data_IF_584815866546
#
_entry.id   IF_584815866546
#
_cell.length_a   1.000
_cell.length_b   1.000
_cell.length_c   1.000
_cell.angle_alpha   90.00
_cell.angle_beta   90.00
_cell.angle_gamma   90.00
#
_symmetry.space_group_name_H-M   'P 1'
#
loop_
_entity.id
_entity.type
_entity.pdbx_description
1 polymer ?
#
# COMPACT_ATOMS: atom_id res chain seq x y z
N UNK A 1 21.16 -52.15 -24.60
CA UNK A 1 22.13 -51.08 -24.91
C UNK A 1 21.18 -50.07 -25.21
N UNK A 2 20.12 -49.76 -24.67
CA UNK A 2 19.50 -48.53 -23.31
C UNK A 2 19.32 -47.36 -24.69
N UNK A 3 17.77 -47.16 -24.71
CA UNK A 3 17.06 -45.79 -24.93
C UNK A 3 17.77 -44.94 -23.66
N UNK A 4 19.04 -43.50 -24.53
CA UNK A 4 18.75 -42.58 -23.25
C UNK A 4 18.44 -41.65 -23.76
N UNK A 5 17.99 -41.18 -25.48
CA UNK A 5 18.04 -40.36 -25.77
C UNK A 5 16.60 -39.47 -25.51
N UNK A 6 15.38 -39.40 -25.05
CA UNK A 6 13.97 -39.01 -25.00
C UNK A 6 13.61 -38.14 -23.75
N UNK A 7 14.24 -38.20 -22.61
CA UNK A 7 14.23 -37.74 -21.48
C UNK A 7 14.52 -36.12 -21.21
N UNK A 8 15.50 -35.73 -22.05
CA UNK A 8 16.07 -34.02 -21.63
C UNK A 8 15.28 -32.96 -22.28
N UNK A 9 14.51 -33.65 -23.32
CA UNK A 9 13.77 -32.39 -23.95
C UNK A 9 12.45 -31.34 -23.11
N UNK A 10 11.79 -32.06 -22.19
CA UNK A 10 11.02 -31.54 -21.71
C UNK A 10 10.86 -30.37 -20.21
N UNK A 11 12.11 -30.13 -19.76
CA UNK A 11 12.39 -29.52 -18.66
C UNK A 11 12.50 -28.26 -19.19
N UNK A 12 12.63 -28.20 -20.48
CA UNK A 12 13.47 -26.28 -21.07
C UNK A 12 12.56 -25.72 -21.72
N UNK A 13 10.90 -25.89 -21.26
CA UNK A 13 10.09 -24.98 -21.60
C UNK A 13 9.14 -24.28 -20.19
N UNK A 14 9.68 -24.23 -19.42
CA UNK A 14 9.52 -23.96 -18.22
C UNK A 14 9.99 -22.59 -18.06
N UNK A 15 10.93 -22.19 -18.49
CA UNK A 15 11.95 -20.81 -18.10
C UNK A 15 12.08 -19.93 -18.53
N UNK A 16 10.98 -19.62 -19.23
CA UNK A 16 10.73 -18.82 -20.69
C UNK A 16 9.49 -17.98 -20.38
N UNK A 17 8.50 -17.99 -19.42
CA UNK A 17 7.97 -17.12 -19.11
C UNK A 17 8.29 -15.60 -17.91
N UNK A 18 9.58 -15.16 -18.37
CA UNK A 18 10.04 -13.76 -17.78
C UNK A 18 8.39 -13.14 -17.89
N UNK A 19 7.99 -13.13 -17.32
CA UNK A 19 6.30 -11.91 -16.88
C UNK A 19 7.13 -11.12 -17.13
N UNK A 20 7.32 -10.05 -17.83
CA UNK A 20 7.35 -8.74 -17.64
C UNK A 20 6.16 -7.62 -16.80
N UNK A 21 6.31 -8.08 -15.49
CA UNK A 21 5.39 -7.59 -14.86
C UNK A 21 5.58 -6.02 -14.98
N UNK A 22 3.99 -5.57 -15.37
CA UNK A 22 4.12 -3.96 -15.47
C UNK A 22 4.52 -3.29 -14.30
N UNK A 23 5.72 -2.84 -14.08
CA UNK A 23 5.49 -1.79 -12.24
C UNK A 23 4.91 -1.20 -12.51
N UNK A 24 4.28 -0.39 -11.62
CA UNK A 24 2.98 0.62 -11.32
C UNK A 24 3.64 1.91 -11.12
N UNK A 25 3.51 2.93 -12.08
CA UNK A 25 4.49 4.08 -12.18
C UNK A 25 3.34 5.02 -10.98
N UNK A 26 4.37 5.74 -10.46
CA UNK A 26 3.77 6.63 -9.39
C UNK A 26 4.38 7.85 -9.34
N UNK A 27 2.98 8.58 -9.56
CA UNK A 27 3.49 10.51 -9.93
C UNK A 27 2.38 10.93 -9.22
N UNK A 28 2.84 12.37 -8.85
CA UNK A 28 2.17 13.59 -8.43
C UNK A 28 1.95 12.89 -6.97
N UNK A 29 3.22 12.55 -6.38
CA UNK A 29 3.55 12.22 -5.20
C UNK A 29 3.57 13.73 -4.41
N UNK A 30 2.90 13.80 -3.40
CA UNK A 30 2.89 14.62 -2.15
C UNK A 30 2.97 14.51 -1.20
N UNK A 31 3.46 15.02 -0.75
CA UNK A 31 3.36 14.69 1.23
C UNK A 31 3.38 16.03 1.50
N UNK A 32 2.49 16.76 2.62
CA UNK A 32 2.44 17.88 3.16
C UNK A 32 2.13 17.56 4.44
N UNK A 33 2.92 18.40 4.76
CA UNK A 33 3.21 18.48 6.68
C UNK A 33 3.61 19.33 7.06
N UNK A 34 3.43 20.79 6.78
CA UNK A 34 3.93 22.03 7.52
C UNK A 34 3.02 22.26 8.95
N UNK A 35 3.23 22.39 9.78
CA UNK A 35 5.04 22.36 10.35
C UNK A 35 5.45 20.97 10.84
N UNK A 36 4.66 20.27 10.87
CA UNK A 36 4.17 18.58 11.35
C UNK A 36 5.79 17.81 10.98
N UNK A 37 6.05 18.10 9.74
CA UNK A 37 7.42 17.19 9.34
C UNK A 37 8.07 17.58 8.49
N UNK A 38 9.54 17.99 9.20
CA UNK A 38 10.40 18.52 8.49
C UNK A 38 11.40 16.96 7.61
N UNK A 39 11.84 16.71 6.29
CA UNK A 39 12.59 15.82 5.76
C UNK A 39 11.93 14.84 5.17
N UNK A 40 10.55 14.93 5.29
CA UNK A 40 9.62 13.58 4.82
C UNK A 40 10.24 13.07 2.96
N UNK A 41 10.03 11.94 3.20
CA UNK A 41 10.30 11.31 1.47
C UNK A 41 9.81 10.47 1.29
N UNK A 42 9.75 9.83 0.00
CA UNK A 42 9.40 8.17 -0.63
C UNK A 42 10.02 7.18 -1.62
N UNK A 43 10.10 6.26 -1.45
CA UNK A 43 10.74 5.41 -2.18
C UNK A 43 9.41 4.25 -2.28
N UNK A 44 10.33 4.03 -3.74
CA UNK A 44 9.21 3.44 -4.67
C UNK A 44 10.07 1.71 -4.89
N UNK A 45 8.94 0.96 -5.09
CA UNK A 45 9.42 -0.48 -5.49
C UNK A 45 8.12 -1.02 -6.97
N UNK A 46 8.29 -1.80 -7.26
CA UNK A 46 7.71 -2.60 -8.10
C UNK A 46 6.08 -2.31 -8.34
N UNK A 47 5.18 -2.76 -7.29
CA UNK A 47 3.51 -2.24 -7.38
C UNK A 47 3.48 -1.92 -5.43
N UNK A 48 4.76 -1.20 -5.13
CA UNK A 48 4.76 -0.49 -3.69
C UNK A 48 5.73 1.05 -3.61
N UNK A 49 4.72 1.98 -2.75
CA UNK A 49 5.11 2.62 -2.65
C UNK A 49 5.58 3.04 -0.74
N UNK A 50 6.81 3.27 -0.25
CA UNK A 50 6.49 3.79 0.72
C UNK A 50 7.23 5.10 1.27
N UNK A 51 6.28 5.80 2.17
CA UNK A 51 6.67 6.93 2.75
C UNK A 51 7.04 7.05 3.94
N UNK A 52 8.34 7.82 4.09
CA UNK A 52 9.15 8.35 5.31
C UNK A 52 8.66 9.27 5.92
N UNK A 53 8.05 9.74 7.01
CA UNK A 53 7.83 11.17 7.56
C UNK A 53 8.15 11.21 8.92
N UNK A 54 9.40 11.26 9.01
CA UNK A 54 10.73 11.76 10.10
C UNK A 54 10.10 12.76 10.69
N UNK A 55 9.93 12.94 12.17
CA UNK A 55 9.07 14.30 12.96
C UNK A 55 7.96 14.55 12.66
N UNK A 56 6.75 13.58 11.85
CA UNK A 56 5.24 14.14 11.84
C UNK A 56 4.59 13.58 13.33
N UNK A 57 4.84 14.52 14.40
CA UNK A 57 4.79 14.00 15.69
C UNK A 57 4.10 15.67 16.19
N UNK A 58 2.84 15.55 17.14
CA UNK A 58 2.57 16.68 17.84
C UNK A 58 2.66 16.07 19.62
N UNK A 59 2.46 16.69 20.25
CA UNK A 59 2.51 16.57 21.95
C UNK A 59 3.12 17.52 23.30
N UNK A 60 3.73 17.12 24.31
CA UNK A 60 4.62 17.63 25.17
C UNK A 60 5.92 17.85 24.73
N UNK A 61 6.80 19.26 24.92
CA UNK A 61 8.19 19.51 24.73
C UNK A 61 7.99 19.44 23.19
N UNK A 62 7.05 19.40 22.20
CA UNK A 62 7.30 19.95 21.20
C UNK A 62 6.73 21.04 20.31
N UNK A 63 6.47 22.03 19.40
CA UNK A 63 5.88 23.21 19.02
C UNK A 63 4.37 23.08 18.46
N UNK A 64 3.97 21.98 18.50
CA UNK A 64 2.34 21.75 17.70
C UNK A 64 1.80 20.60 18.78
N UNK A 65 0.42 20.72 19.11
CA UNK A 65 -0.38 19.79 19.80
C UNK A 65 -1.17 19.45 18.84
N UNK A 66 -1.10 19.64 17.80
CA UNK A 66 -2.57 19.32 16.66
C UNK A 66 -1.79 19.47 15.48
N UNK A 67 -1.84 19.06 14.49
CA UNK A 67 -1.83 19.12 13.04
C UNK A 67 -2.33 18.09 11.95
N UNK A 68 -2.33 17.80 10.72
CA UNK A 68 -2.35 17.60 9.58
C UNK A 68 -1.66 17.01 8.90
N UNK A 69 -1.23 15.85 8.44
CA UNK A 69 -0.30 15.24 7.39
C UNK A 69 -0.93 14.97 6.52
N UNK A 70 -0.85 15.19 4.92
CA UNK A 70 -1.66 14.79 3.79
C UNK A 70 -0.55 14.45 2.99
N UNK A 71 -1.02 12.94 2.76
CA UNK A 71 -0.29 12.65 1.60
C UNK A 71 -1.25 12.13 0.55
N UNK A 72 -0.66 12.48 -0.82
CA UNK A 72 -1.23 12.07 -2.21
C UNK A 72 -0.40 11.54 -3.04
N UNK A 73 -0.82 10.44 -4.20
CA UNK A 73 0.14 9.82 -5.08
C UNK A 73 -1.32 9.56 -6.46
N UNK A 74 -0.51 8.83 -7.82
CA UNK A 74 -1.12 8.85 -8.37
C UNK A 74 -0.38 7.52 -9.01
N UNK A 75 -1.11 6.07 -9.12
CA UNK A 75 -1.10 4.60 -9.57
C UNK A 75 -1.17 5.12 -11.29
N UNK A 76 -0.59 4.62 -12.04
CA UNK A 76 -0.61 4.12 -13.46
C UNK A 76 0.26 2.57 -13.55
N UNK A 77 -0.50 1.55 -13.66
CA UNK A 77 -0.69 0.23 -14.45
C UNK A 77 0.38 0.27 -15.46
N UNK A 78 -0.10 1.17 -16.61
CA UNK A 78 0.00 1.07 -17.89
C UNK A 78 -0.90 0.07 -18.72
N UNK A 79 -2.11 -0.37 -18.40
CA UNK A 79 -2.82 -1.12 -18.94
C UNK A 79 -3.06 -2.67 -18.01
N UNK A 80 -2.31 -2.66 -17.15
CA UNK A 80 -3.17 -3.54 -16.23
C UNK A 80 -3.73 -3.40 -15.27
N UNK A 81 -5.27 -4.62 -14.70
CA UNK A 81 -6.35 -3.92 -13.90
C UNK A 81 -5.67 -3.69 -12.46
N UNK A 82 -5.52 -2.60 -12.09
CA UNK A 82 -5.44 -2.59 -10.08
C UNK A 82 -6.76 -3.14 -9.27
N UNK A 83 -7.34 -3.74 -8.04
CA UNK A 83 -8.22 -4.36 -7.45
C UNK A 83 -8.09 -3.91 -6.25
N UNK A 84 -6.73 -3.99 -5.92
CA UNK A 84 -6.99 -3.40 -4.74
C UNK A 84 -5.65 -2.54 -4.09
N UNK A 85 -5.45 -1.54 -3.17
CA UNK A 85 -4.74 -0.76 -2.58
C UNK A 85 -4.33 -1.13 -1.24
N UNK A 86 -3.38 -2.52 -0.04
CA UNK A 86 -3.02 -2.20 0.77
C UNK A 86 -2.24 -1.27 1.29
N UNK A 87 -2.81 -1.13 2.46
CA UNK A 87 -2.36 0.02 3.42
C UNK A 87 -1.56 -0.39 4.85
N UNK A 88 -0.44 -0.44 4.59
CA UNK A 88 0.07 -0.56 6.28
C UNK A 88 1.17 0.57 7.19
N UNK A 89 0.12 0.96 8.08
CA UNK A 89 0.75 2.13 8.69
C UNK A 89 1.38 1.63 9.88
N UNK A 90 2.61 2.11 10.26
CA UNK A 90 3.07 2.19 11.30
C UNK A 90 3.73 3.55 12.12
N UNK A 91 2.96 3.45 13.99
CA UNK A 91 3.35 4.61 14.57
C UNK A 91 4.55 4.80 15.22
N UNK A 92 5.70 5.76 14.60
CA UNK A 92 7.28 5.17 15.37
C UNK A 92 7.38 5.06 16.74
N UNK A 93 7.06 6.24 17.43
CA UNK A 93 6.98 5.97 18.98
C UNK A 93 5.94 5.78 19.64
N UNK A 94 4.70 5.27 18.70
CA UNK A 94 3.29 4.94 19.73
C UNK A 94 2.56 5.90 19.68
N UNK A 95 1.68 6.13 20.68
CA UNK A 95 0.71 7.00 20.82
C UNK A 95 0.80 7.22 22.64
N UNK A 96 0.93 8.52 23.25
CA UNK A 96 1.22 8.41 24.87
C UNK A 96 0.00 9.39 25.27
N UNK A 97 -0.44 9.32 26.47
CA UNK A 97 -1.13 9.92 27.87
C UNK A 97 -2.41 9.81 26.01
N UNK A 98 -2.92 10.96 25.93
CA UNK A 98 -4.35 11.36 25.45
C UNK A 98 -4.33 11.74 23.97
N UNK A 99 -2.64 11.49 23.93
CA UNK A 99 -2.15 11.53 21.91
C UNK A 99 -3.70 10.60 20.92
N UNK A 100 -3.49 11.45 19.46
CA UNK A 100 -5.12 10.65 19.13
C UNK A 100 -4.08 11.12 17.66
N UNK A 101 -4.46 9.89 16.56
CA UNK A 101 -4.53 9.56 15.35
C UNK A 101 -5.68 9.41 14.69
N UNK A 102 -6.19 10.37 14.06
CA UNK A 102 -7.27 10.27 12.79
C UNK A 102 -6.78 10.21 11.32
N UNK A 103 -6.74 8.86 10.90
CA UNK A 103 -6.47 8.46 9.66
C UNK A 103 -7.78 8.29 9.25
N UNK A 104 -7.84 8.47 7.51
CA UNK A 104 -8.34 8.77 6.52
C UNK A 104 -7.87 8.29 5.32
N UNK A 105 -8.36 7.97 4.57
CA UNK A 105 -7.75 7.63 2.79
C UNK A 105 -9.11 7.18 2.06
N UNK A 106 -9.04 8.15 0.84
CA UNK A 106 -10.17 7.72 -0.38
C UNK A 106 -8.93 7.47 -1.50
N UNK A 107 -9.67 6.01 -2.29
CA UNK A 107 -9.19 6.06 -3.61
C UNK A 107 -10.22 6.54 -4.87
N UNK A 108 -9.38 7.18 -5.57
CA UNK A 108 -10.51 7.50 -6.84
C UNK A 108 -9.95 7.03 -8.02
N UNK A 109 -11.15 6.67 -8.80
CA UNK A 109 -10.14 6.60 -10.49
C UNK A 109 -9.80 7.67 -11.25
N UNK A 110 -9.01 7.58 -12.14
CA UNK A 110 -8.72 8.97 -13.02
C UNK A 110 -8.80 8.81 -14.31
N UNK A 111 -9.03 9.94 -14.85
CA UNK A 111 -8.89 10.00 -16.44
C UNK A 111 -7.68 9.85 -16.87
N UNK A 112 -7.74 9.85 -18.34
CA UNK A 112 -6.36 9.89 -19.45
C UNK A 112 -5.57 11.26 -19.12
N UNK A 113 -6.46 12.36 -18.64
CA UNK A 113 -5.45 13.19 -18.74
C UNK A 113 -4.73 13.55 -16.81
N UNK A 114 -5.72 12.55 -15.70
CA UNK A 114 -5.10 12.53 -14.60
C UNK A 114 -6.32 13.54 -13.77
N UNK A 115 -7.28 13.60 -14.09
CA UNK A 115 -8.60 14.26 -13.43
C UNK A 115 -9.47 12.87 -12.79
N UNK A 116 -10.06 12.84 -11.74
CA UNK A 116 -11.03 12.32 -10.52
C UNK A 116 -12.28 12.04 -11.32
N UNK A 117 -12.61 10.77 -11.56
CA UNK A 117 -13.53 10.27 -11.97
C UNK A 117 -14.94 9.81 -10.52
N UNK A 118 -15.80 10.77 -11.26
CA UNK A 118 -17.02 10.18 -9.64
C UNK A 118 -16.19 10.43 -8.68
N UNK A 119 -17.31 9.35 -7.70
CA UNK A 119 -17.08 9.17 -6.53
C UNK A 119 -15.78 8.52 -6.02
N UNK A 120 -15.60 8.44 -4.71
CA UNK A 120 -14.50 7.17 -4.29
C UNK A 120 -14.63 6.04 -4.52
N UNK A 121 -13.67 5.32 -5.64
CA UNK A 121 -13.59 3.94 -5.45
C UNK A 121 -13.43 2.78 -4.48
N UNK A 122 -12.68 3.13 -3.12
CA UNK A 122 -12.62 2.52 -1.40
C UNK A 122 -11.89 3.63 -0.96
N UNK A 123 -12.02 2.94 0.14
CA UNK A 123 -11.73 4.35 1.18
C UNK A 123 -11.35 3.48 2.47
N UNK A 124 -10.53 3.68 3.92
CA UNK A 124 -10.22 3.20 4.55
C UNK A 124 -10.43 4.01 6.07
N UNK A 125 -10.73 3.91 6.98
CA UNK A 125 -10.84 4.77 8.23
C UNK A 125 -10.17 4.28 9.53
N UNK A 126 -9.27 4.83 10.01
CA UNK A 126 -9.54 4.53 11.61
C UNK A 126 -8.51 5.03 12.53
N UNK A 127 -9.35 5.23 13.44
CA UNK A 127 -8.54 6.27 14.58
C UNK A 127 -7.61 5.26 15.61
N UNK A 128 -6.20 5.73 15.60
CA UNK A 128 -5.61 5.35 16.83
C UNK A 128 -5.69 5.98 18.12
N UNK A 129 -5.53 5.46 19.02
CA UNK A 129 -5.01 5.90 20.66
C UNK A 129 -4.14 5.12 21.19
N UNK A 130 -3.74 5.26 22.76
CA UNK A 130 -2.70 4.80 23.65
C UNK A 130 -3.13 3.31 23.41
N UNK A 131 -4.17 2.57 23.49
CA UNK A 131 -4.85 1.40 23.39
C UNK A 131 -4.54 0.36 21.97
N UNK A 132 -4.01 1.04 20.92
CA UNK A 132 -4.31 0.66 19.25
C UNK A 132 -2.96 0.16 19.19
N UNK A 133 -2.44 -0.94 18.52
CA UNK A 133 -1.43 -1.45 18.19
C UNK A 133 -0.75 -0.75 17.28
N UNK A 134 0.35 -0.02 17.84
CA UNK A 134 1.40 0.52 16.73
C UNK A 134 1.35 0.02 14.76
N UNK A 135 1.29 -0.93 14.81
CA UNK A 135 0.86 -1.38 13.59
C UNK A 135 -0.51 -1.82 12.98
N UNK A 136 -1.19 -1.22 12.10
CA UNK A 136 -2.26 -1.03 11.31
C UNK A 136 -1.89 -1.73 10.10
N UNK A 137 -2.57 -2.30 9.69
CA UNK A 137 -2.86 -3.00 8.00
C UNK A 137 -4.35 -3.15 7.59
N UNK A 138 -4.44 -2.43 6.67
CA UNK A 138 -5.85 -2.75 5.92
C UNK A 138 -5.88 -2.81 4.41
N UNK A 139 -6.95 -3.61 3.61
CA UNK A 139 -6.22 -3.52 2.25
C UNK A 139 -8.19 -2.51 1.77
N UNK A 140 -7.70 -2.04 0.80
CA UNK A 140 -8.98 -1.22 0.28
C UNK A 140 -8.99 -1.68 -0.70
N UNK A 141 -10.25 -2.36 -0.80
CA UNK A 141 -11.19 -3.14 -2.00
C UNK A 141 -11.58 -2.32 -2.89
N UNK A 142 -11.08 -2.29 -4.34
CA UNK A 142 -11.95 -1.59 -5.23
C UNK A 142 -13.57 -1.72 -5.75
N UNK A 143 -14.38 -0.70 -5.18
CA UNK A 143 -15.35 -0.97 -5.83
C UNK A 143 -15.57 -1.41 -7.65
N UNK A 144 -14.59 -1.41 -8.63
CA UNK A 144 -14.05 -1.76 -9.99
C UNK A 144 -12.81 -1.96 -10.37
N UNK A 145 -12.63 -2.58 -10.86
CA UNK A 145 -10.77 -2.29 -11.74
C UNK A 145 -10.71 -1.51 -12.06
N UNK A 146 -9.44 -1.02 -12.06
CA UNK A 146 -9.39 0.35 -12.67
C UNK A 146 -7.74 0.03 -13.37
N UNK A 147 -7.22 0.83 -14.18
CA UNK A 147 -5.64 0.95 -14.65
C UNK A 147 -5.31 2.27 -14.10
N UNK A 148 -5.91 3.23 -13.65
CA UNK A 148 -4.80 4.69 -12.77
C UNK A 148 -5.84 4.92 -11.83
N UNK A 149 -5.64 5.49 -10.72
CA UNK A 149 -5.94 6.03 -9.18
C UNK A 149 -5.25 6.70 -9.00
N UNK A 150 -5.47 7.41 -8.19
CA UNK A 150 -5.30 8.88 -7.38
C UNK A 150 -5.54 8.33 -5.53
N UNK A 151 -4.73 7.90 -4.70
CA UNK A 151 -4.72 7.87 -3.27
C UNK A 151 -4.72 8.93 -2.70
N UNK A 152 -5.41 9.64 -1.99
CA UNK A 152 -5.57 10.52 -1.17
C UNK A 152 -5.31 10.24 0.43
N UNK A 153 -4.72 10.58 1.05
CA UNK A 153 -4.79 10.10 2.55
C UNK A 153 -4.62 11.15 3.57
N UNK A 154 -4.96 11.29 5.27
CA UNK A 154 -5.06 12.16 5.50
C UNK A 154 -5.04 11.92 7.32
N UNK A 155 -3.73 12.29 8.03
CA UNK A 155 -3.22 11.63 9.49
C UNK A 155 -3.68 13.27 9.94
N UNK A 156 -4.80 13.22 11.07
CA UNK A 156 -5.00 14.50 11.95
C UNK A 156 -4.47 13.66 13.44
N UNK A 157 -3.47 14.42 13.92
CA UNK A 157 -3.10 14.39 15.02
C UNK A 157 -3.02 14.96 16.38
N UNK A 158 -3.67 14.87 17.51
CA UNK A 158 -3.77 15.46 18.31
C UNK A 158 -2.97 14.87 19.71
N UNK A 159 -2.63 15.90 20.45
CA UNK A 159 -1.78 15.17 21.72
C UNK A 159 -2.35 16.47 22.89
N UNK A 160 -3.80 16.82 22.95
CA UNK A 160 -4.48 17.88 23.96
C UNK A 160 -3.60 17.41 25.49
N UNK A 161 -3.57 18.47 26.57
CA UNK A 161 -3.01 18.19 27.65
C UNK A 161 -3.67 17.54 28.23
N UNK A 162 -3.07 16.74 29.05
CA UNK A 162 -3.16 16.11 30.38
C UNK A 162 -3.37 16.71 31.50
N UNK A 163 -4.67 16.70 32.40
CA UNK A 163 -5.10 16.93 33.73
C UNK A 163 -4.06 16.44 34.64
N UNK A 164 -2.76 15.53 34.52
CA UNK A 164 -1.82 14.73 34.92
C UNK A 164 -0.23 15.19 34.54
N UNK A 165 0.45 16.39 35.47
CA UNK A 165 1.61 16.74 35.14
C UNK A 165 2.64 15.76 34.86
N UNK A 166 2.70 14.34 35.46
CA UNK A 166 3.12 13.22 34.91
C UNK A 166 2.62 12.26 34.16
N UNK A 167 1.76 12.53 33.38
CA UNK A 167 1.21 11.96 31.73
C UNK A 167 2.36 12.71 30.41
N UNK A 168 2.89 11.99 29.95
CA UNK A 168 3.37 12.99 28.43
C UNK A 168 2.47 12.11 27.52
N UNK A 169 1.85 13.57 26.83
CA UNK A 169 0.60 13.57 25.80
C UNK A 169 2.02 13.47 24.40
N UNK A 170 1.56 12.58 23.40
CA UNK A 170 2.27 12.15 22.37
C UNK A 170 1.32 11.29 21.52
N UNK A 171 1.48 12.10 19.96
CA UNK A 171 0.98 11.15 19.10
C UNK A 171 2.21 11.20 17.95
N UNK A 172 2.55 9.96 17.19
CA UNK A 172 3.81 10.13 15.68
C UNK A 172 2.63 9.01 14.93
N UNK A 173 3.56 9.18 13.62
CA UNK A 173 3.24 8.77 12.55
C UNK A 173 5.09 8.41 12.10
N UNK A 174 5.69 6.76 11.70
CA UNK A 174 6.45 7.10 11.26
C UNK A 174 6.79 6.88 9.86
N UNK A 175 6.07 5.96 9.56
CA UNK A 175 6.22 5.54 7.62
C UNK A 175 4.67 4.64 7.48
N UNK A 176 4.45 5.27 6.25
CA UNK A 176 2.99 4.72 5.73
C UNK A 176 3.68 3.68 4.77
N UNK A 177 3.10 2.44 4.47
CA UNK A 177 3.90 1.71 3.36
C UNK A 177 2.03 1.41 2.35
N UNK A 178 2.21 1.14 1.05
CA UNK A 178 1.21 1.00 0.45
C UNK A 178 1.69 0.29 -0.99
N UNK A 179 0.83 -1.11 -0.71
CA UNK A 179 1.02 -2.40 -1.99
C UNK A 179 -0.14 -2.58 -2.57
N UNK A 180 -0.24 -2.43 -4.37
CA UNK A 180 -1.09 -2.46 -4.92
C UNK A 180 -1.13 -3.33 -5.31
N UNK A 181 -2.23 -4.28 -5.61
CA UNK A 181 -3.32 -5.54 -5.72
C UNK A 181 -3.59 -5.42 -7.28
N UNK A 182 -2.64 -6.06 -8.37
CA UNK A 182 -3.53 -6.20 -10.00
C UNK A 182 -3.80 -7.43 -10.25
N UNK A 183 -4.98 -7.51 -10.45
CA UNK A 183 -5.33 -8.60 -11.50
C UNK A 183 -4.26 -9.74 -11.88
N UNK A 184 -4.37 -10.81 -11.48
CA UNK A 184 -3.44 -11.80 -12.19
C UNK A 184 -3.90 -11.80 -14.01
N UNK A 185 -2.59 -11.90 -14.48
CA UNK A 185 -2.87 -11.96 -16.09
C UNK A 185 -3.92 -13.09 -16.29
N UNK A 186 -4.38 -13.36 -17.55
CA UNK A 186 -4.94 -14.58 -18.15
C UNK A 186 -4.10 -15.35 -18.89
N UNK A 187 -2.34 -14.86 -18.73
CA UNK A 187 -1.78 -15.82 -19.16
C UNK A 187 -1.32 -16.07 -18.13
N UNK A 188 -0.88 -15.88 -16.78
CA UNK A 188 -0.75 -16.13 -15.52
C UNK A 188 -1.48 -17.51 -15.16
N UNK A 189 -3.29 -17.15 -15.05
CA UNK A 189 -4.10 -18.04 -15.03
C UNK A 189 -3.93 -19.21 -16.13
N UNK A 190 -3.88 -19.11 -17.40
CA UNK A 190 -3.60 -19.90 -18.11
C UNK A 190 -2.62 -21.07 -17.99
N UNK A 191 -1.54 -20.11 -17.87
CA UNK A 191 -0.52 -21.46 -17.14
C UNK A 191 -0.41 -22.26 -16.14
N UNK A 192 -1.30 -21.75 -15.22
CA UNK A 192 -1.47 -22.26 -13.63
C UNK A 192 -2.46 -23.38 -13.96
N UNK A 193 -3.86 -23.26 -14.94
CA UNK A 193 -4.41 -24.31 -15.55
C UNK A 193 -3.56 -25.31 -16.01
N UNK A 194 -3.10 -24.69 -17.42
CA UNK A 194 -2.10 -25.94 -18.28
C UNK A 194 -1.64 -26.44 -17.01
N UNK A 195 -0.92 -26.02 -16.13
CA UNK A 195 0.06 -26.93 -14.75
C UNK A 195 -0.76 -27.82 -13.76
N UNK A 196 -1.97 -27.36 -13.72
CA UNK A 196 -2.89 -28.41 -13.18
C UNK A 196 -3.53 -29.67 -13.96
N UNK A 197 -3.52 -29.19 -14.72
CA UNK A 197 -3.96 -30.15 -15.84
C UNK A 197 -2.89 -31.44 -16.46
N UNK A 198 -2.08 -30.64 -16.36
CA UNK A 198 -0.63 -31.79 -16.42
C UNK A 198 -0.31 -32.22 -15.17
N UNK A 199 -0.47 -31.66 -14.01
CA UNK A 199 -0.14 -33.17 -12.99
C UNK A 199 -1.85 -33.88 -12.60
N UNK A 200 -3.19 -33.61 -13.34
CA UNK A 200 -3.81 -34.01 -13.24
C UNK A 200 -3.77 -35.46 -14.03
N UNK A 201 -3.58 -35.44 -15.32
CA UNK A 201 -2.89 -36.13 -16.39
C UNK A 201 -2.15 -37.29 -15.66
N UNK A 202 -1.10 -36.93 -15.52
CA UNK A 202 0.07 -37.76 -14.72
C UNK A 202 -0.49 -38.24 -13.71
N UNK A 203 -1.52 -38.13 -12.42
CA UNK A 203 -2.08 -38.69 -11.55
C UNK A 203 -2.93 -39.87 -12.48
N UNK A 204 -3.52 -39.78 -13.43
CA UNK A 204 -4.62 -40.84 -14.35
C UNK A 204 -3.57 -42.14 -14.95
N UNK A 205 -2.33 -41.74 -14.88
CA UNK A 205 -1.50 -42.23 -15.64
C UNK A 205 -0.41 -43.43 -14.50
N UNK A 206 -0.73 -43.09 -12.93
CA UNK A 206 -0.25 -44.23 -12.02
C UNK A 206 -1.46 -45.23 -12.10
#
# INVERSE_FOLDING_TARGET
MILLGRKAAFVAFASLMGVAANAIVFTNVTIKSPPLSDGSSYSTAVNAITFFVPNALVGDGLPLRFGTLNIQYDADSSGELMVADEVVISMGTGILGRGTILFRETVHELDSIGAEIGEPIGSSYHTFDVNSNPFFSDTIVFSRAVTRFRAKKSFTLSAPDSADPNVTDLAAVAYVNQNIHLVPEPATLGALALGALGVLRRRNKR
#
